data_IF_423542050349
#
_entry.id   IF_423542050349
#
_cell.length_a   1.000
_cell.length_b   1.000
_cell.length_c   1.000
_cell.angle_alpha   90.00
_cell.angle_beta   90.00
_cell.angle_gamma   90.00
#
_symmetry.space_group_name_H-M   'P 1'
#
loop_
_entity.id
_entity.type
_entity.pdbx_description
1 polymer ?
#
# COMPACT_ATOMS: atom_id res chain seq x y z
N UNK A 1 -10.49 -3.60 -1.07
CA UNK A 1 -10.70 -3.64 0.42
C UNK A 1 -10.32 -2.57 1.49
N UNK A 2 -10.61 -2.61 2.46
CA UNK A 2 -10.44 -1.26 3.65
C UNK A 2 -9.63 -2.09 4.60
N UNK A 3 -8.60 -1.24 5.35
CA UNK A 3 -7.66 -0.74 6.25
C UNK A 3 -7.00 -0.01 6.89
N UNK A 4 -6.34 -0.38 7.85
CA UNK A 4 -5.60 1.04 8.69
C UNK A 4 -4.26 0.50 8.60
N UNK A 5 -3.24 1.92 8.09
CA UNK A 5 -1.92 1.91 8.35
C UNK A 5 -1.43 3.05 9.20
N UNK A 6 -0.89 2.30 10.04
CA UNK A 6 0.34 3.52 10.91
C UNK A 6 1.55 4.35 10.24
N UNK A 7 1.74 5.03 9.94
CA UNK A 7 2.84 5.81 9.86
C UNK A 7 4.10 6.24 10.80
N UNK A 8 4.64 5.37 11.66
CA UNK A 8 5.62 5.89 12.16
C UNK A 8 6.65 7.14 12.15
N UNK A 9 6.49 8.18 10.71
CA UNK A 9 6.91 9.16 10.78
C UNK A 9 6.83 10.74 11.46
N UNK A 10 5.41 10.14 11.57
CA UNK A 10 4.52 11.30 12.22
C UNK A 10 3.24 10.89 13.79
N UNK A 11 3.75 9.73 13.80
CA UNK A 11 3.00 8.78 14.81
C UNK A 11 0.97 8.31 14.80
N UNK A 12 0.90 8.77 13.52
CA UNK A 12 -1.01 9.21 13.17
C UNK A 12 -0.85 7.99 12.03
N UNK A 13 -2.22 7.49 12.41
CA UNK A 13 -2.93 6.11 11.92
C UNK A 13 -3.60 6.56 10.65
N UNK A 14 -3.79 6.43 9.64
CA UNK A 14 -4.13 5.89 8.26
C UNK A 14 -5.41 5.44 8.16
N UNK A 15 -6.70 5.51 7.57
CA UNK A 15 -7.44 5.39 7.15
C UNK A 15 -6.85 4.72 5.40
N UNK A 16 -6.66 3.61 4.88
CA UNK A 16 -6.57 2.52 3.75
C UNK A 16 -7.80 2.17 2.97
N UNK A 17 -7.66 2.41 1.85
CA UNK A 17 -8.47 1.51 0.32
C UNK A 17 -8.22 1.00 -0.36
N UNK A 18 -7.45 0.11 -0.38
CA UNK A 18 -6.54 -0.86 -1.59
C UNK A 18 -7.53 -1.54 -2.27
N UNK A 19 -7.79 -1.35 -3.79
CA UNK A 19 -7.64 -2.09 -5.03
C UNK A 19 -6.60 -2.52 -5.78
N UNK A 20 -6.64 -4.06 -6.72
CA UNK A 20 -5.64 -4.63 -7.24
C UNK A 20 -5.96 -4.75 -8.46
N UNK A 21 -4.93 -3.50 -9.43
CA UNK A 21 -5.25 -2.94 -10.53
C UNK A 21 -4.63 -3.78 -11.76
N UNK A 22 -3.54 -4.87 -10.85
CA UNK A 22 -2.94 -5.76 -11.91
C UNK A 22 -2.39 -6.96 -10.63
N UNK A 23 -1.75 -7.80 -11.50
CA UNK A 23 -0.95 -8.69 -11.10
C UNK A 23 0.21 -8.36 -9.86
N UNK A 24 0.42 -7.46 -10.27
CA UNK A 24 1.56 -7.25 -9.24
C UNK A 24 1.49 -5.52 -9.29
N UNK A 25 0.47 -4.69 -9.17
CA UNK A 25 0.06 -3.43 -8.82
C UNK A 25 -1.41 -3.16 -7.80
N UNK A 26 -1.08 -2.74 -6.93
CA UNK A 26 -1.77 -2.25 -5.78
C UNK A 26 -2.03 -0.60 -5.93
N UNK A 27 -3.27 0.23 -6.18
CA UNK A 27 -3.50 1.43 -6.27
C UNK A 27 -4.18 1.35 -4.55
N UNK A 28 -3.53 2.29 -3.92
CA UNK A 28 -3.64 2.56 -2.35
C UNK A 28 -4.29 3.74 -2.20
N UNK A 29 -5.05 4.33 -1.89
CA UNK A 29 -5.95 5.61 -1.06
C UNK A 29 -5.76 5.75 0.27
N UNK A 30 -4.96 6.76 0.64
CA UNK A 30 -4.63 6.76 2.25
C UNK A 30 -5.11 8.42 2.47
N UNK A 31 -5.87 8.11 3.26
CA UNK A 31 -6.37 9.64 3.98
C UNK A 31 -6.69 9.68 5.51
N UNK A 32 -7.23 10.53 5.87
CA UNK A 32 -7.68 10.64 7.40
C UNK A 32 -9.12 11.40 7.43
N UNK A 33 -10.33 10.85 8.07
CA UNK A 33 -11.29 10.66 7.91
C UNK A 33 -12.37 11.04 6.56
N UNK A 34 -12.17 11.75 6.30
CA UNK A 34 -12.99 11.74 4.80
C UNK A 34 -12.08 11.32 3.47
N UNK A 35 -12.27 9.84 2.56
CA UNK A 35 -11.19 9.71 1.57
C UNK A 35 -11.12 10.67 0.21
N UNK A 36 -12.14 11.69 0.21
CA UNK A 36 -11.27 12.80 -0.68
C UNK A 36 -10.58 13.69 -0.29
N UNK A 37 -10.00 14.13 1.32
CA UNK A 37 -9.18 14.43 1.49
C UNK A 37 -7.73 13.54 1.59
N UNK A 38 -6.98 13.36 0.74
CA UNK A 38 -6.18 11.61 1.33
C UNK A 38 -5.20 11.59 -0.34
N UNK A 39 -4.02 11.07 -0.42
CA UNK A 39 -3.46 10.85 -1.53
C UNK A 39 -3.65 9.13 -2.21
N UNK A 40 -3.87 9.05 -3.14
CA UNK A 40 -3.63 7.77 -3.97
C UNK A 40 -2.13 7.46 -4.47
N UNK A 41 -1.68 6.19 -4.14
CA UNK A 41 -0.42 6.05 -4.35
C UNK A 41 -0.21 4.31 -5.17
N UNK A 42 0.72 4.17 -6.25
CA UNK A 42 0.49 3.11 -6.70
C UNK A 42 1.63 2.58 -6.04
N UNK A 43 1.60 1.02 -5.31
CA UNK A 43 2.08 0.01 -4.98
C UNK A 43 2.49 -0.97 -5.89
N UNK A 44 3.69 -1.08 -6.49
CA UNK A 44 4.70 -1.74 -7.54
C UNK A 44 4.90 -3.35 -6.96
N UNK A 45 4.62 -5.03 -6.66
CA UNK A 45 5.26 -5.44 -6.20
C UNK A 45 6.64 -5.88 -6.53
N UNK A 46 7.32 -5.81 -5.79
CA UNK A 46 8.92 -6.18 -6.20
C UNK A 46 9.11 -7.57 -6.88
N UNK A 47 9.51 -7.99 -7.70
CA UNK A 47 9.67 -9.18 -8.42
C UNK A 47 9.98 -9.89 -7.15
N UNK A 48 10.24 -11.51 -7.24
CA UNK A 48 10.77 -12.50 -6.36
C UNK A 48 11.98 -12.64 -7.07
N UNK A 49 12.64 -12.24 -6.29
CA UNK A 49 14.36 -12.05 -6.10
C UNK A 49 14.37 -13.87 -6.19
N UNK A 50 14.95 -14.46 -7.62
CA UNK A 50 15.08 -15.93 -7.64
C UNK A 50 15.97 -15.90 -6.59
N UNK A 51 16.02 -17.10 -5.20
CA UNK A 51 16.91 -17.39 -4.18
C UNK A 51 17.45 -18.91 -5.18
N UNK A 52 18.28 -18.85 -5.87
CA UNK A 52 19.28 -19.82 -6.91
C UNK A 52 20.28 -19.84 -6.24
N UNK A 53 20.36 -19.54 -5.42
CA UNK A 53 21.37 -19.93 -4.15
C UNK A 53 21.79 -21.09 -3.68
N UNK A 54 22.41 -22.14 -4.66
CA UNK A 54 23.10 -23.40 -4.50
C UNK A 54 24.47 -23.63 -3.29
N UNK A 55 23.98 -23.91 -2.31
CA UNK A 55 24.95 -24.42 -1.00
C UNK A 55 25.61 -25.81 -1.83
#
# INVERSE_FOLDING_TARGET
>A
SSGWLYDPQDGVTYDVTAELTAPDAISARVYRGVPLFGRTEILIRDPELSFEGRC
#
